data_IF_338629641354
#
_entry.id   IF_338629641354
#
_cell.length_a   1.000
_cell.length_b   1.000
_cell.length_c   1.000
_cell.angle_alpha   90.00
_cell.angle_beta   90.00
_cell.angle_gamma   90.00
#
_symmetry.space_group_name_H-M   'P 1'
#
loop_
_entity.id
_entity.type
_entity.pdbx_description
1 polymer ?
#
# COMPACT_ATOMS: atom_id res chain seq x y z
N UNK A 1 -3.00 -3.45 -3.58
CA UNK A 1 -3.17 -2.22 -4.13
C UNK A 1 -3.36 -1.77 -5.38
N UNK A 2 -4.11 -1.01 -5.66
CA UNK A 2 -4.33 -0.15 -7.49
C UNK A 2 -3.16 0.20 -7.66
N UNK A 3 -2.67 0.01 -8.43
CA UNK A 3 -1.15 1.12 -9.09
C UNK A 3 -1.32 1.92 -8.98
N UNK A 4 0.01 3.15 -8.10
CA UNK A 4 -0.15 4.34 -8.46
C UNK A 4 -0.72 5.17 -7.49
N UNK A 5 -1.80 3.79 -5.96
CA UNK A 5 -1.90 4.47 -5.08
C UNK A 5 -0.95 3.95 -3.65
N UNK A 6 0.32 3.53 -4.15
CA UNK A 6 0.78 2.84 -3.35
C UNK A 6 1.25 3.99 -1.87
N UNK A 7 1.45 4.34 -1.91
CA UNK A 7 2.01 5.57 -1.19
C UNK A 7 0.93 5.99 -0.61
N UNK A 8 -0.12 6.34 -1.08
CA UNK A 8 -0.79 6.93 -0.45
C UNK A 8 -2.06 5.87 0.69
N UNK A 9 -1.75 4.88 0.06
CA UNK A 9 -2.36 3.74 0.81
C UNK A 9 -1.16 2.96 2.37
N UNK A 10 0.11 3.52 1.69
CA UNK A 10 1.63 3.32 2.72
C UNK A 10 0.83 4.81 4.13
N UNK A 11 0.72 5.46 3.24
CA UNK A 11 0.66 6.85 4.55
C UNK A 11 -0.99 6.74 5.41
N UNK A 12 -2.02 6.04 4.83
CA UNK A 12 -2.90 5.82 5.25
C UNK A 12 -3.23 4.95 6.38
N UNK A 13 -2.23 3.94 6.02
CA UNK A 13 -2.01 2.95 6.88
C UNK A 13 -1.31 3.45 8.15
N UNK A 14 -0.02 3.68 7.78
CA UNK A 14 1.30 3.80 8.41
C UNK A 14 1.36 2.84 9.49
N UNK A 15 1.22 3.02 11.23
CA UNK A 15 1.65 2.21 12.11
C UNK A 15 0.90 1.07 11.60
N UNK A 16 -0.69 0.66 11.35
CA UNK A 16 -1.40 -0.09 10.96
C UNK A 16 -0.71 -1.23 10.20
N UNK A 17 -0.08 -1.07 9.29
CA UNK A 17 0.39 -1.77 8.72
C UNK A 17 1.44 -3.21 9.35
N UNK A 18 1.46 -2.50 10.61
CA UNK A 18 2.80 -3.39 11.43
C UNK A 18 1.35 -4.58 12.61
N UNK A 19 0.02 -4.17 12.14
CA UNK A 19 -0.67 -4.67 12.77
C UNK A 19 -0.86 -6.32 12.59
N UNK A 20 -1.22 -7.32 13.21
CA UNK A 20 -1.17 -8.56 13.13
C UNK A 20 -2.67 -9.04 13.54
N UNK A 21 -2.77 -9.66 11.98
CA UNK A 21 -4.10 -10.17 12.02
C UNK A 21 -4.42 -11.68 12.46
N UNK A 22 -5.51 -12.05 13.44
CA UNK A 22 -5.53 -12.99 14.60
C UNK A 22 -6.95 -13.86 13.98
N UNK A 23 -7.43 -14.32 14.13
CA UNK A 23 -8.55 -15.61 14.12
C UNK A 23 -9.87 -15.07 14.77
N UNK A 24 -9.37 -15.03 15.97
CA UNK A 24 -10.41 -14.33 17.00
C UNK A 24 -9.63 -13.86 18.39
N UNK A 25 -11.01 -13.43 18.87
CA UNK A 25 -10.40 -12.68 19.98
C UNK A 25 -9.57 -13.93 20.96
N UNK A 26 -9.88 -15.28 21.37
CA UNK A 26 -9.28 -15.86 21.75
C UNK A 26 -7.63 -16.10 21.82
N UNK A 27 -6.89 -15.89 20.66
CA UNK A 27 -5.87 -16.01 19.67
C UNK A 27 -5.22 -14.59 19.85
N UNK A 28 -5.85 -13.23 20.34
CA UNK A 28 -5.12 -12.07 20.36
C UNK A 28 -4.94 -11.93 22.02
N UNK A 29 -6.06 -12.47 22.50
CA UNK A 29 -5.82 -12.62 24.47
C UNK A 29 -4.32 -13.60 24.73
N UNK A 30 -4.28 -14.69 24.41
CA UNK A 30 -3.30 -15.42 24.18
C UNK A 30 -1.96 -15.13 23.82
N UNK A 31 -1.80 -14.31 22.37
CA UNK A 31 -0.23 -13.39 22.14
C UNK A 31 -0.42 -12.38 23.11
N UNK A 32 -1.29 -11.43 23.25
CA UNK A 32 -0.91 -10.83 24.37
C UNK A 32 -0.25 -11.18 25.80
N UNK A 33 -0.68 -12.13 26.04
CA UNK A 33 -0.27 -12.62 27.35
C UNK A 33 1.04 -12.95 27.17
N UNK A 34 1.44 -13.62 26.13
CA UNK A 34 2.63 -13.90 25.90
C UNK A 34 3.77 -13.10 25.68
N UNK A 35 3.53 -12.10 24.58
CA UNK A 35 4.06 -10.59 24.77
C UNK A 35 4.35 -10.67 26.17
N UNK A 36 3.47 -10.21 27.31
CA UNK A 36 3.38 -9.93 28.60
C UNK A 36 4.48 -10.43 29.11
N UNK A 37 4.25 -12.01 29.10
CA UNK A 37 5.42 -12.91 29.81
C UNK A 37 6.86 -13.03 29.48
N UNK A 38 6.90 -12.66 28.04
CA UNK A 38 8.60 -12.84 27.49
C UNK A 38 8.82 -11.51 27.56
N UNK A 39 8.15 -10.44 27.88
CA UNK A 39 8.48 -8.85 27.86
C UNK A 39 9.28 -8.31 26.14
N UNK A 40 8.19 -9.26 25.51
CA UNK A 40 8.37 -9.06 23.62
C UNK A 40 8.02 -7.71 23.18
N UNK A 41 7.74 -7.11 24.11
CA UNK A 41 7.06 -5.85 23.94
C UNK A 41 5.72 -5.23 23.59
N UNK A 42 4.89 -4.86 22.56
CA UNK A 42 3.78 -4.56 22.40
C UNK A 42 3.74 -4.70 20.98
N UNK A 43 2.19 -5.16 20.53
CA UNK A 43 1.69 -5.44 19.28
C UNK A 43 -0.23 -4.85 19.41
N UNK A 44 -0.30 -4.51 17.84
CA UNK A 44 -2.00 -4.19 18.15
C UNK A 44 -2.17 -5.49 17.17
N UNK A 45 -3.20 -6.51 17.67
CA UNK A 45 -4.00 -7.53 16.94
C UNK A 45 -5.44 -7.25 16.80
N UNK A 46 -5.54 -7.66 15.29
CA UNK A 46 -7.10 -7.44 14.57
C UNK A 46 -7.44 -8.58 14.42
N UNK A 47 -7.98 -9.22 15.98
CA UNK A 47 -9.41 -10.37 15.37
C UNK A 47 -10.21 -10.22 14.58
N UNK A 48 -10.63 -11.56 13.44
CA UNK A 48 -11.52 -11.54 12.18
C UNK A 48 -13.01 -11.29 13.12
N UNK A 49 -12.84 -11.95 14.30
CA UNK A 49 -14.68 -11.94 14.73
C UNK A 49 -14.84 -10.47 15.71
N UNK A 50 -14.30 -9.71 16.03
CA UNK A 50 -14.28 -8.82 16.57
C UNK A 50 -14.26 -7.42 15.91
N UNK A 51 -13.21 -7.29 14.73
CA UNK A 51 -13.24 -6.38 14.29
C UNK A 51 -14.39 -5.84 13.61
N UNK A 52 -15.00 -4.62 13.47
CA UNK A 52 -15.97 -4.12 13.26
C UNK A 52 -16.27 -2.81 12.00
N UNK A 53 -16.26 -3.21 10.44
CA UNK A 53 -16.05 -2.48 9.55
C UNK A 53 -16.67 -0.73 9.88
N UNK A 54 -15.43 -0.01 8.94
CA UNK A 54 -15.97 1.35 9.57
C UNK A 54 -16.22 1.90 7.81
N UNK A 55 -17.11 2.80 7.99
CA UNK A 55 -17.07 3.68 6.51
C UNK A 55 -17.99 4.61 6.59
N UNK A 56 -17.31 5.59 6.19
CA UNK A 56 -18.98 6.70 5.92
C UNK A 56 -19.43 6.67 4.50
N UNK A 57 -20.63 7.61 4.16
CA UNK A 57 -21.38 7.64 2.57
C UNK A 57 -20.67 7.90 1.69
N UNK A 58 -19.92 6.61 1.00
CA UNK A 58 -19.41 6.84 -0.57
C UNK A 58 -19.75 8.44 -1.19
N UNK A 59 -21.32 7.88 -1.34
CA UNK A 59 -22.24 9.65 -2.17
C UNK A 59 -21.75 10.54 -1.79
N UNK A 60 -21.60 11.73 -0.93
CA UNK A 60 -20.99 12.25 -0.01
C UNK A 60 -19.64 12.57 -0.67
N UNK A 61 -18.66 11.55 -1.48
CA UNK A 61 -17.38 12.22 -2.14
C UNK A 61 -17.97 13.19 -2.69
N UNK A 62 -16.65 14.43 -2.87
CA UNK A 62 -16.34 14.60 -4.75
C UNK A 62 -16.13 13.85 -5.81
N UNK A 63 -16.47 13.85 -7.20
CA UNK A 63 -15.71 13.31 -8.20
C UNK A 63 -14.53 12.67 -7.77
N UNK A 64 -13.46 13.87 -7.58
CA UNK A 64 -12.02 13.97 -7.89
C UNK A 64 -11.54 13.10 -6.47
N UNK A 65 -12.55 12.67 -5.63
CA UNK A 65 -12.08 11.65 -4.03
C UNK A 65 -12.65 10.55 -4.26
N UNK A 66 -11.60 9.38 -3.81
CA UNK A 66 -11.81 8.20 -3.68
C UNK A 66 -11.64 7.21 -2.16
N UNK A 67 -12.74 6.59 -1.84
CA UNK A 67 -12.28 5.92 -0.36
C UNK A 67 -11.13 4.67 -0.47
N UNK A 68 -10.07 5.34 0.75
CA UNK A 68 -8.75 4.14 0.71
C UNK A 68 -9.31 2.86 0.15
N UNK A 69 -10.64 2.39 0.84
CA UNK A 69 -10.91 0.81 1.01
C UNK A 69 -11.22 0.12 0.02
N UNK A 70 -11.69 1.12 -0.96
CA UNK A 70 -12.01 0.61 -2.51
C UNK A 70 -10.37 0.02 -3.89
N UNK A 71 -9.61 1.09 -3.31
CA UNK A 71 -8.39 0.78 -3.85
C UNK A 71 -7.31 -0.21 -3.46
N UNK A 72 -7.84 -1.23 -2.46
CA UNK A 72 -7.17 -1.98 -2.05
C UNK A 72 -8.28 -3.85 -2.15
N UNK A 73 -7.04 -4.45 -2.55
CA UNK A 73 -8.01 -5.96 -2.99
C UNK A 73 -7.47 -6.64 -1.91
N UNK A 74 -8.63 -7.49 -0.97
CA UNK A 74 -8.02 -8.55 -0.10
C UNK A 74 -9.38 -9.44 -0.32
N UNK A 75 -8.85 -11.06 0.70
CA UNK A 75 -9.71 -11.78 0.69
C UNK A 75 -10.61 -11.19 1.19
N UNK A 76 -12.23 -12.34 0.77
CA UNK A 76 -13.66 -11.86 1.86
C UNK A 76 -13.54 -11.68 3.16
N UNK A 77 -12.42 -12.60 3.55
CA UNK A 77 -12.87 -12.73 5.19
C UNK A 77 -11.98 -11.58 5.32
N UNK A 78 -11.11 -10.85 5.24
CA UNK A 78 -10.42 -9.69 5.64
C UNK A 78 -11.39 -8.57 5.61
N UNK A 79 -12.37 -8.29 4.63
CA UNK A 79 -13.03 -7.29 4.39
C UNK A 79 -13.10 -6.14 5.89
N UNK A 80 -13.22 -7.08 6.57
CA UNK A 80 -13.60 -5.61 7.82
C UNK A 80 -12.78 -5.46 8.41
N UNK A 81 -11.67 -6.24 7.83
CA UNK A 81 -9.96 -5.09 8.71
C UNK A 81 -9.78 -4.30 7.49
N UNK A 82 -9.97 -4.29 6.17
CA UNK A 82 -9.75 -3.38 5.14
C UNK A 82 -10.33 -2.07 5.25
N UNK A 83 -11.86 -2.58 5.84
CA UNK A 83 -13.08 -1.08 6.29
C UNK A 83 -12.71 -0.08 7.23
N UNK A 84 -12.44 -1.17 8.23
CA UNK A 84 -12.06 -1.14 9.59
C UNK A 84 -10.92 0.24 9.61
N UNK A 85 -9.43 -0.64 9.09
CA UNK A 85 -8.59 0.62 8.42
C UNK A 85 -8.63 1.76 7.52
N UNK A 86 -9.43 1.33 6.82
CA UNK A 86 -9.38 2.26 5.18
C UNK A 86 -10.73 3.21 5.07
N UNK A 87 -11.71 2.47 5.72
CA UNK A 87 -12.88 2.88 5.31
C UNK A 87 -13.46 4.04 5.70
N UNK A 88 -12.78 4.94 6.53
CA UNK A 88 -13.05 6.09 6.71
C UNK A 88 -11.87 7.49 6.30
N UNK A 89 -10.91 6.47 5.42
CA UNK A 89 -9.95 7.61 5.03
C UNK A 89 -10.26 8.19 3.86
N UNK A 90 -9.82 9.17 2.97
CA UNK A 90 -10.31 9.55 1.57
C UNK A 90 -8.97 9.94 1.15
N UNK A 91 -8.84 9.56 -0.50
CA UNK A 91 -7.63 9.43 -1.38
C UNK A 91 -8.17 10.85 -2.17
N UNK A 92 -6.87 11.44 -2.68
CA UNK A 92 -7.11 12.63 -3.44
C UNK A 92 -6.04 12.78 -4.07
N UNK A 93 -6.13 13.69 -5.38
CA UNK A 93 -4.63 13.71 -6.27
C UNK A 93 -3.44 14.04 -5.69
N UNK A 94 -3.97 15.42 -4.86
CA UNK A 94 -3.06 16.53 -4.90
C UNK A 94 -3.67 17.51 -3.51
N UNK A 95 -2.53 18.62 -2.57
CA UNK A 95 -3.06 18.96 -1.62
C UNK A 95 -3.74 19.80 -1.84
N UNK A 96 -4.61 20.64 -2.98
CA UNK A 96 -5.07 21.53 -3.39
C UNK A 96 -6.70 20.76 -3.06
N UNK A 97 -6.88 19.72 -4.10
CA UNK A 97 -7.86 19.09 -4.06
C UNK A 97 -8.08 18.56 -2.27
N UNK A 98 -7.10 18.01 -1.74
CA UNK A 98 -7.13 17.71 -0.14
C UNK A 98 -7.64 18.31 0.50
N UNK A 99 -7.09 19.75 0.57
CA UNK A 99 -7.89 20.91 1.42
C UNK A 99 -9.28 21.20 0.62
N UNK A 100 -9.99 21.37 0.00
CA UNK A 100 -11.12 21.44 -0.34
C UNK A 100 -12.13 20.44 -0.06
N UNK A 101 -11.51 19.44 -0.13
CA UNK A 101 -12.53 17.36 -0.03
C UNK A 101 -12.67 17.98 1.57
N UNK A 102 -11.68 17.98 2.59
CA UNK A 102 -11.18 17.89 3.69
C UNK A 102 -12.36 18.81 4.07
N UNK A 103 -12.34 20.49 3.74
CA UNK A 103 -13.31 21.39 4.14
C UNK A 103 -15.13 20.91 4.20
N UNK A 104 -15.15 20.35 2.60
CA UNK A 104 -16.53 19.76 2.33
C UNK A 104 -16.99 18.39 3.35
N UNK A 105 -16.06 18.31 3.57
CA UNK A 105 -16.50 17.11 5.06
C UNK A 105 -16.60 17.21 6.53
N UNK A 106 -15.95 18.63 6.23
CA UNK A 106 -16.03 19.13 7.74
C UNK A 106 -15.08 18.44 8.86
N UNK A 107 -13.68 18.67 8.04
CA UNK A 107 -12.55 18.06 8.70
C UNK A 107 -13.26 16.45 9.65
N UNK A 108 -13.30 16.16 9.60
CA UNK A 108 -13.99 14.27 9.96
C UNK A 108 -13.35 13.41 9.50
N UNK A 109 -12.84 13.28 8.55
CA UNK A 109 -12.52 12.43 8.09
C UNK A 109 -10.50 12.68 7.51
N UNK A 110 -10.09 11.79 7.54
CA UNK A 110 -8.81 11.83 7.13
C UNK A 110 -8.41 11.74 5.41
N UNK A 111 -7.74 12.55 4.92
CA UNK A 111 -7.63 12.71 3.67
C UNK A 111 -6.27 12.69 3.21
N UNK A 112 -6.08 12.10 2.53
CA UNK A 112 -4.45 11.30 2.29
C UNK A 112 -3.90 11.68 0.79
N UNK A 113 -3.35 12.49 0.11
CA UNK A 113 -2.90 12.26 -1.16
C UNK A 113 -2.06 11.31 -1.85
N UNK A 114 -1.90 11.19 -3.21
CA UNK A 114 -1.19 9.94 -4.17
C UNK A 114 0.49 9.79 -3.38
N UNK A 115 0.94 11.77 -3.56
CA UNK A 115 2.21 11.36 -3.00
C UNK A 115 2.18 11.08 -1.40
N UNK A 116 0.88 11.03 -0.43
CA UNK A 116 1.35 10.92 1.00
C UNK A 116 1.70 12.18 1.60
N UNK A 117 0.90 13.21 1.22
CA UNK A 117 0.49 14.27 1.95
C UNK A 117 -0.84 13.86 2.54
N UNK A 118 -1.15 14.27 4.19
CA UNK A 118 -1.93 14.02 4.86
C UNK A 118 -2.92 15.37 5.29
N UNK A 119 -3.98 15.65 5.70
CA UNK A 119 -5.11 16.72 6.13
C UNK A 119 -5.73 15.45 7.21
N UNK A 120 -5.00 15.83 8.26
CA UNK A 120 -6.14 14.80 9.88
C UNK A 120 -7.59 15.32 9.91
N UNK A 121 -8.23 14.24 10.37
CA UNK A 121 -9.19 14.29 11.51
C UNK A 121 -9.03 15.81 12.10
N UNK A 122 -9.91 16.80 12.38
CA UNK A 122 -9.78 17.95 13.06
C UNK A 122 -8.99 19.14 12.14
N UNK A 123 -8.05 18.91 11.13
CA UNK A 123 -7.86 19.85 10.07
C UNK A 123 -5.77 20.06 10.14
N UNK A 124 -5.47 19.34 11.06
CA UNK A 124 -3.79 19.36 10.68
C UNK A 124 -3.26 19.00 9.49
N UNK A 125 -2.36 19.55 8.61
CA UNK A 125 -1.43 18.69 7.73
C UNK A 125 -0.06 17.98 8.04
N UNK A 126 -0.31 17.28 7.78
CA UNK A 126 1.21 16.55 7.92
C UNK A 126 1.80 16.60 6.38
N UNK A 127 3.03 16.68 6.10
CA UNK A 127 3.27 16.59 4.48
C UNK A 127 4.93 16.51 4.83
N UNK A 128 5.68 16.36 3.34
CA UNK A 128 7.00 16.91 3.65
C UNK A 128 7.62 15.91 1.76
N UNK A 129 9.02 15.74 2.18
CA UNK A 129 9.18 14.18 1.03
C UNK A 129 9.24 12.84 1.98
N UNK A 130 8.71 12.24 1.25
CA UNK A 130 8.16 10.56 1.79
C UNK A 130 9.22 10.44 0.87
N UNK A 131 10.21 9.26 0.78
CA UNK A 131 10.93 8.31 0.51
C UNK A 131 10.57 7.26 -0.28
N UNK A 132 9.94 7.48 -1.91
CA UNK A 132 9.34 6.26 -2.60
C UNK A 132 10.04 5.25 -2.06
N UNK A 133 11.33 5.18 -1.86
CA UNK A 133 11.73 3.47 -1.53
C UNK A 133 11.35 2.93 0.01
N UNK A 134 11.31 4.03 0.74
CA UNK A 134 10.67 3.18 1.78
C UNK A 134 9.43 2.56 2.34
N UNK A 135 8.64 2.50 1.62
CA UNK A 135 7.29 1.36 1.87
C UNK A 135 7.27 0.55 1.10
N UNK A 136 6.88 -1.12 1.92
CA UNK A 136 6.73 -2.07 1.65
C UNK A 136 5.61 -2.37 0.38
N UNK A 137 5.02 -1.91 0.19
CA UNK A 137 4.36 -1.52 -1.36
C UNK A 137 5.11 -1.52 -2.66
N UNK A 138 5.97 -0.19 -2.28
CA UNK A 138 6.86 0.09 -3.61
C UNK A 138 7.57 -0.18 -3.69
N UNK A 139 8.27 -1.19 -2.74
CA UNK A 139 9.11 -2.47 -3.14
C UNK A 139 8.98 -3.45 -3.59
N UNK A 140 7.96 -3.76 -3.22
CA UNK A 140 7.36 -5.38 -3.73
C UNK A 140 7.12 -4.60 -5.37
N UNK A 141 6.80 -3.81 -5.56
CA UNK A 141 5.84 -2.91 -6.74
C UNK A 141 7.62 -2.72 -7.89
N UNK A 142 8.39 -2.43 -6.92
CA UNK A 142 9.96 -1.95 -7.78
C UNK A 142 10.96 -3.59 -8.10
N UNK A 143 10.22 -4.42 -7.25
CA UNK A 143 10.77 -6.09 -6.86
C UNK A 143 10.48 -6.36 -8.36
N UNK A 144 9.21 -6.32 -7.98
CA UNK A 144 8.71 -7.07 -9.80
C UNK A 144 8.65 -7.01 -10.77
N UNK A 145 9.36 -5.09 -10.99
CA UNK A 145 9.75 -4.35 -12.52
C UNK A 145 10.53 -4.23 -12.59
N UNK A 146 12.11 -4.79 -11.74
CA UNK A 146 13.40 -5.21 -12.05
C UNK A 146 13.66 -6.38 -12.34
N UNK A 147 12.54 -7.26 -12.17
CA UNK A 147 12.36 -8.85 -12.43
C UNK A 147 12.26 -9.28 -13.89
N UNK A 148 11.06 -8.52 -14.38
CA UNK A 148 10.63 -7.92 -15.81
C UNK A 148 11.97 -7.78 -16.44
N UNK A 149 12.65 -6.41 -15.80
CA UNK A 149 13.82 -5.68 -16.47
C UNK A 149 14.96 -6.60 -16.51
N UNK A 150 15.33 -7.24 -15.90
CA UNK A 150 16.33 -8.42 -15.87
C UNK A 150 16.08 -9.66 -17.02
N UNK A 151 15.27 -10.30 -16.73
CA UNK A 151 14.40 -11.23 -17.43
C UNK A 151 15.00 -10.67 -19.03
N UNK A 152 14.07 -9.73 -19.53
CA UNK A 152 14.48 -9.16 -20.56
C UNK A 152 15.45 -8.82 -20.81
N UNK A 153 16.87 -8.20 -20.01
CA UNK A 153 18.36 -7.55 -20.33
C UNK A 153 18.70 -9.71 -20.62
N UNK A 154 18.34 -10.38 -19.87
CA UNK A 154 18.98 -11.57 -20.33
C UNK A 154 18.78 -12.20 -21.52
N UNK A 155 17.53 -11.96 -21.93
CA UNK A 155 16.86 -12.15 -23.31
C UNK A 155 17.95 -11.68 -24.45
N UNK A 156 17.77 -10.37 -24.33
CA UNK A 156 18.62 -9.78 -25.28
C UNK A 156 19.91 -10.26 -25.15
N UNK A 157 20.50 -10.56 -24.32
CA UNK A 157 22.20 -10.86 -24.05
C UNK A 157 22.27 -12.35 -24.88
N UNK A 158 21.37 -13.32 -24.45
CA UNK A 158 21.23 -14.47 -25.02
C UNK A 158 20.97 -14.23 -26.38
N UNK A 159 20.64 -13.45 -27.34
CA UNK A 159 20.35 -13.44 -28.57
C UNK A 159 21.60 -12.68 -29.34
N UNK A 160 22.06 -11.42 -28.49
CA UNK A 160 23.24 -10.82 -28.63
C UNK A 160 24.54 -12.17 -28.35
N UNK A 161 24.19 -13.25 -27.99
CA UNK A 161 25.25 -14.05 -27.84
C UNK A 161 25.27 -14.85 -29.02
N UNK A 162 24.36 -15.25 -29.15
CA UNK A 162 24.01 -16.21 -30.22
C UNK A 162 24.12 -15.71 -32.15
N UNK A 163 23.87 -14.23 -31.53
CA UNK A 163 24.47 -13.38 -33.17
C UNK A 163 25.65 -13.36 -33.18
N UNK A 164 26.48 -12.91 -32.17
CA UNK A 164 28.21 -12.77 -31.96
C UNK A 164 28.50 -14.18 -32.76
N UNK A 165 28.02 -15.24 -31.84
CA UNK A 165 28.87 -16.75 -32.13
C UNK A 165 28.84 -16.84 -33.96
N UNK A 166 27.06 -16.78 -34.35
CA UNK A 166 26.54 -17.12 -35.80
C UNK A 166 27.74 -16.23 -36.65
N UNK A 167 28.48 -14.97 -36.46
CA UNK A 167 29.12 -13.99 -37.01
C UNK A 167 30.23 -14.81 -36.90
N UNK A 168 30.50 -14.83 -35.96
CA UNK A 168 31.88 -15.77 -36.03
C UNK A 168 32.27 -16.75 -37.18
N UNK A 169 31.30 -17.88 -36.80
CA UNK A 169 31.56 -18.98 -37.63
C UNK A 169 31.26 -19.25 -39.30
N UNK A 170 30.71 -17.74 -39.54
CA UNK A 170 30.06 -17.49 -40.76
C UNK A 170 31.56 -16.52 -41.55
N UNK A 171 32.50 -15.62 -40.17
CA UNK A 171 33.98 -15.64 -40.72
C UNK A 171 35.54 -16.57 -40.79
N UNK A 172 35.13 -17.15 -39.96
CA UNK A 172 35.78 -18.50 -40.12
C UNK A 172 35.58 -19.81 -41.22
N UNK A 173 34.74 -19.71 -42.26
CA UNK A 173 34.28 -19.93 -43.49
C UNK A 173 34.70 -19.78 -44.41
N UNK A 174 34.93 -18.22 -44.37
CA UNK A 174 35.46 -17.34 -45.25
C UNK A 174 37.04 -17.65 -45.00
N UNK A 175 37.59 -17.56 -44.33
CA UNK A 175 39.04 -17.52 -44.24
C UNK A 175 39.44 -19.23 -44.56
#
# INVERSE_FOLDING_TARGET
>A
VRPGYETAIETALGFALQNIVVENETAAKAAMAYLKETKGGRATFLPLDTVRPASFDARTLPEDAVCASGLVQADAKYANIVSNLLGRIVVVDDINTASRVARALGYRNRVVTRDGQVINAGGSFTGGSVSRSAGLFSRRQELEELRKKLAGLEQQRADAAKRTQAAAAEVTQLE
#
